data_IF_589786768288
#
_entry.id   IF_589786768288
#
_cell.length_a   1.000
_cell.length_b   1.000
_cell.length_c   1.000
_cell.angle_alpha   90.00
_cell.angle_beta   90.00
_cell.angle_gamma   90.00
#
_symmetry.space_group_name_H-M   'P 1'
#
loop_
_entity.id
_entity.type
_entity.pdbx_description
1 polymer ?
#
# COMPACT_ATOMS: atom_id res chain seq x y z
N UNK A 1 19.66 -9.32 -15.03
CA UNK A 1 19.88 -8.32 -13.85
C UNK A 1 21.42 -9.05 -13.93
N UNK A 2 22.38 -8.17 -13.92
CA UNK A 2 23.70 -8.30 -13.86
C UNK A 2 23.80 -8.36 -11.44
N UNK A 3 24.66 -9.49 -11.47
CA UNK A 3 24.89 -9.17 -9.85
C UNK A 3 25.80 -8.16 -9.22
N UNK A 4 24.87 -6.67 -9.10
CA UNK A 4 25.59 -5.68 -8.47
C UNK A 4 26.60 -6.08 -6.36
N UNK A 5 27.92 -5.67 -6.32
CA UNK A 5 28.50 -5.84 -5.22
C UNK A 5 27.55 -4.51 -4.15
N UNK A 6 26.96 -4.75 -3.64
CA UNK A 6 26.47 -3.95 -2.10
C UNK A 6 27.99 -3.67 -1.58
N UNK A 7 28.41 -2.20 -1.55
CA UNK A 7 29.62 -1.20 -0.55
C UNK A 7 29.05 -1.09 0.52
N UNK A 8 30.02 -1.12 1.59
CA UNK A 8 29.64 -0.84 3.30
C UNK A 8 28.91 -0.05 3.43
N UNK A 9 28.59 1.16 2.01
CA UNK A 9 28.18 2.36 2.17
C UNK A 9 26.49 1.93 1.48
N UNK A 10 26.57 1.43 0.83
CA UNK A 10 25.37 0.43 0.39
C UNK A 10 24.42 -0.21 1.19
N UNK A 11 24.85 -0.86 2.12
CA UNK A 11 24.42 -1.59 3.14
C UNK A 11 24.17 -0.88 3.88
N UNK A 12 24.51 -0.07 4.51
CA UNK A 12 24.44 0.92 5.73
C UNK A 12 23.18 2.16 4.79
N UNK A 13 23.10 2.43 3.98
CA UNK A 13 22.25 3.32 2.54
C UNK A 13 20.96 2.24 2.77
N UNK A 14 20.53 0.68 2.78
CA UNK A 14 19.29 -0.21 3.03
C UNK A 14 19.14 0.03 3.91
N UNK A 15 19.96 -0.27 5.02
CA UNK A 15 19.55 -0.56 6.68
C UNK A 15 18.67 0.78 7.07
N UNK A 16 19.28 1.89 6.54
CA UNK A 16 18.87 3.28 7.16
C UNK A 16 17.49 3.56 6.43
N UNK A 17 17.46 3.55 5.00
CA UNK A 17 16.26 3.65 4.06
C UNK A 17 14.86 2.35 5.09
N UNK A 18 15.98 1.03 5.33
CA UNK A 18 14.70 0.09 6.03
C UNK A 18 13.94 0.59 7.40
N UNK A 19 14.81 1.25 8.02
CA UNK A 19 14.67 1.76 9.47
C UNK A 19 13.51 3.22 9.33
N UNK A 20 13.95 3.98 8.08
CA UNK A 20 13.14 4.99 7.76
C UNK A 20 11.96 4.32 7.71
N UNK A 21 11.69 3.64 6.28
CA UNK A 21 10.17 2.97 5.69
C UNK A 21 8.99 2.01 7.53
N UNK A 22 9.99 1.90 8.25
CA UNK A 22 9.37 1.11 9.23
C UNK A 22 8.89 1.75 10.71
N UNK A 23 10.33 2.77 11.01
CA UNK A 23 9.96 3.67 12.22
C UNK A 23 9.89 4.82 11.77
N UNK A 24 9.72 5.47 10.92
CA UNK A 24 9.55 6.64 10.32
C UNK A 24 10.61 7.57 10.82
N UNK A 25 11.98 7.14 11.14
CA UNK A 25 13.00 8.01 11.68
C UNK A 25 14.22 7.75 10.51
N UNK A 26 14.99 8.95 10.80
CA UNK A 26 16.12 8.81 10.17
C UNK A 26 17.29 8.89 10.82
N UNK A 27 18.06 7.89 10.73
CA UNK A 27 19.66 8.28 11.55
C UNK A 27 20.48 9.26 10.73
N UNK A 28 21.04 10.45 11.34
CA UNK A 28 22.10 11.04 11.02
C UNK A 28 23.30 10.53 11.60
N UNK A 29 24.47 10.68 11.16
CA UNK A 29 25.91 10.43 11.79
C UNK A 29 26.97 11.48 11.13
N UNK A 30 26.66 12.63 12.72
CA UNK A 30 27.62 13.89 12.91
C UNK A 30 29.06 13.23 13.22
N UNK A 31 29.56 12.32 12.87
CA UNK A 31 30.62 11.76 12.63
C UNK A 31 31.07 11.62 14.64
N UNK A 32 30.94 12.19 15.50
CA UNK A 32 31.08 12.21 16.84
C UNK A 32 30.37 11.43 17.57
N UNK A 33 28.78 11.66 17.25
CA UNK A 33 27.86 11.22 17.56
C UNK A 33 26.75 10.76 16.36
N UNK A 34 25.50 9.89 16.55
CA UNK A 34 24.40 9.69 15.78
C UNK A 34 22.87 10.33 16.78
N UNK A 35 22.26 10.46 15.55
CA UNK A 35 20.93 11.21 16.42
C UNK A 35 19.83 10.95 15.14
N UNK A 36 18.56 10.33 15.37
CA UNK A 36 17.63 10.18 15.03
C UNK A 36 16.78 11.30 14.74
N UNK A 37 15.87 11.28 13.71
CA UNK A 37 15.10 12.49 13.46
C UNK A 37 14.06 11.83 12.93
N UNK A 38 12.78 12.28 13.87
CA UNK A 38 11.65 11.59 13.06
C UNK A 38 11.11 12.35 11.58
N UNK A 39 10.51 11.64 10.74
CA UNK A 39 10.17 11.84 9.18
C UNK A 39 8.96 11.48 9.19
N UNK A 40 8.19 12.07 8.11
CA UNK A 40 7.15 11.64 7.56
C UNK A 40 6.91 11.33 5.88
N UNK A 41 7.59 10.19 5.30
CA UNK A 41 7.32 10.06 4.03
C UNK A 41 6.85 8.43 3.74
N UNK A 42 5.91 8.57 2.87
CA UNK A 42 5.12 7.77 2.24
C UNK A 42 6.05 7.09 1.06
N UNK A 43 6.27 5.66 1.16
CA UNK A 43 7.24 5.01 0.13
C UNK A 43 6.37 4.59 -0.56
N UNK A 44 7.00 4.24 -1.95
CA UNK A 44 6.35 3.10 -3.12
C UNK A 44 7.47 2.73 -3.43
N UNK A 45 7.59 1.12 -3.55
CA UNK A 45 8.80 0.66 -4.48
C UNK A 45 7.91 0.29 -5.56
N UNK A 46 8.93 0.03 -6.08
CA UNK A 46 8.82 -0.78 -8.01
C UNK A 46 9.90 -1.75 -8.05
N UNK A 47 9.80 -3.05 -7.95
CA UNK A 47 10.37 -4.39 -7.87
C UNK A 47 9.82 -5.27 -8.66
N UNK A 48 11.11 -6.01 -10.07
CA UNK A 48 10.88 -6.98 -10.33
C UNK A 48 10.29 -8.50 -9.82
N UNK A 49 11.13 -8.28 -8.60
CA UNK A 49 11.05 -9.24 -7.92
C UNK A 49 10.99 -8.85 -6.35
N UNK A 50 11.42 -9.83 -5.43
CA UNK A 50 11.49 -9.56 -3.74
C UNK A 50 11.97 -7.92 -3.87
N UNK A 51 11.86 -7.28 -3.00
CA UNK A 51 12.47 -6.25 -3.02
C UNK A 51 13.73 -6.72 -1.31
N UNK A 52 14.67 -5.72 -1.43
CA UNK A 52 15.09 -5.94 -0.28
C UNK A 52 15.01 -4.84 0.98
N UNK A 53 14.01 -4.15 0.39
CA UNK A 53 13.40 -2.65 1.23
C UNK A 53 11.93 -3.58 1.95
N UNK A 54 11.91 -3.21 3.00
CA UNK A 54 10.44 -3.95 3.45
C UNK A 54 9.42 -2.94 2.81
N UNK A 55 8.32 -3.18 3.10
CA UNK A 55 6.90 -3.30 2.31
C UNK A 55 5.72 -3.52 2.94
N UNK A 56 4.72 -2.95 3.58
CA UNK A 56 3.81 -3.13 4.48
C UNK A 56 2.61 -4.19 3.16
N UNK A 57 2.24 -3.55 1.69
CA UNK A 57 1.45 -3.99 1.00
C UNK A 57 2.29 -4.27 -0.56
N UNK A 58 2.30 -5.17 -0.65
CA UNK A 58 2.86 -6.11 -1.65
C UNK A 58 1.89 -6.09 -3.09
N UNK A 59 2.06 -5.65 -4.16
CA UNK A 59 0.64 -5.44 -5.26
C UNK A 59 1.58 -5.95 -6.46
N UNK A 60 1.23 -7.47 -7.00
CA UNK A 60 1.59 -7.80 -7.82
C UNK A 60 0.87 -7.46 -9.31
N UNK A 61 2.35 -6.79 -10.36
CA UNK A 61 1.20 -6.01 -11.66
C UNK A 61 1.16 -7.16 -12.20
N UNK A 62 -0.24 -7.71 -12.98
CA UNK A 62 -1.00 -8.31 -13.86
C UNK A 62 -1.30 -7.38 -14.96
N UNK A 63 -0.51 -7.23 -15.73
CA UNK A 63 -0.77 -6.38 -16.90
C UNK A 63 -1.69 -7.10 -17.78
N UNK A 64 -3.00 -6.27 -18.46
CA UNK A 64 -4.05 -7.09 -19.73
C UNK A 64 -2.94 -7.15 -20.91
N UNK A 65 -2.84 -8.37 -21.75
CA UNK A 65 -2.38 -8.41 -22.95
C UNK A 65 -3.05 -7.08 -23.88
N UNK A 66 -4.47 -6.86 -24.00
CA UNK A 66 -4.95 -5.97 -24.46
C UNK A 66 -4.80 -4.78 -24.31
N UNK A 67 -4.10 -4.09 -23.11
CA UNK A 67 -3.69 -3.38 -22.84
C UNK A 67 -1.97 -2.57 -23.24
N UNK A 68 -1.87 -3.53 -23.26
CA UNK A 68 0.13 -3.38 -23.54
C UNK A 68 -0.20 -2.86 -25.26
N UNK A 69 -1.16 -3.48 -25.80
CA UNK A 69 -1.35 -3.17 -27.38
C UNK A 69 -1.86 -2.09 -27.25
N UNK A 70 -2.42 -1.17 -26.75
CA UNK A 70 -3.01 0.36 -26.60
C UNK A 70 -2.26 1.44 -26.06
N UNK A 71 -0.94 0.80 -25.36
CA UNK A 71 -0.30 1.37 -24.29
C UNK A 71 -0.02 3.17 -24.85
N UNK A 72 0.09 3.60 -26.12
CA UNK A 72 0.73 4.33 -26.27
C UNK A 72 -0.79 5.43 -26.54
N UNK A 73 -1.98 4.68 -26.84
CA UNK A 73 -2.75 5.78 -26.90
C UNK A 73 -3.68 6.11 -25.66
N UNK A 74 -3.43 4.84 -24.43
CA UNK A 74 -3.79 5.12 -23.11
C UNK A 74 -3.03 6.63 -22.47
N UNK A 75 -1.34 6.73 -23.03
CA UNK A 75 -0.88 7.71 -22.82
C UNK A 75 -1.55 8.93 -22.70
N UNK A 76 -1.36 8.93 -24.43
CA UNK A 76 -1.77 10.28 -25.38
C UNK A 76 -3.42 10.66 -24.68
N UNK A 77 -4.08 9.69 -24.43
CA UNK A 77 -5.14 10.40 -23.91
C UNK A 77 -5.38 10.55 -21.97
N UNK A 78 -4.31 10.18 -21.69
CA UNK A 78 -3.93 10.67 -20.04
C UNK A 78 -3.59 11.99 -19.98
N UNK A 79 -2.67 11.61 -20.61
CA UNK A 79 -1.60 13.45 -20.86
C UNK A 79 -3.05 14.50 -21.63
N UNK A 80 -3.78 14.39 -22.12
CA UNK A 80 -4.65 14.94 -22.98
C UNK A 80 -5.51 14.95 -21.48
N UNK A 81 -6.32 14.58 -20.99
CA UNK A 81 -7.49 15.05 -20.13
C UNK A 81 -6.70 15.10 -18.52
N UNK A 82 -5.19 14.86 -18.29
CA UNK A 82 -4.59 15.23 -17.08
C UNK A 82 -3.80 16.24 -17.36
N UNK A 83 -4.70 17.28 -17.35
CA UNK A 83 -3.89 18.84 -17.27
C UNK A 83 -3.48 20.00 -16.43
N UNK A 84 -2.84 20.50 -16.16
CA UNK A 84 -2.61 21.13 -14.94
C UNK A 84 -3.73 21.18 -13.89
N UNK A 85 -4.50 22.30 -14.41
CA UNK A 85 -5.56 22.59 -13.87
C UNK A 85 -6.45 21.22 -13.41
N UNK A 86 -6.70 20.33 -13.70
CA UNK A 86 -7.41 19.09 -13.31
C UNK A 86 -6.11 18.15 -12.09
N UNK A 87 -4.77 18.30 -12.58
CA UNK A 87 -4.05 18.03 -11.73
C UNK A 87 -3.85 18.38 -10.40
N UNK A 88 -4.06 19.61 -10.22
CA UNK A 88 -4.50 21.05 -9.29
C UNK A 88 -5.37 20.64 -8.20
N UNK A 89 -6.31 20.23 -9.34
CA UNK A 89 -7.85 19.78 -8.50
C UNK A 89 -7.51 18.68 -7.79
N UNK A 90 -7.21 17.26 -8.18
CA UNK A 90 -6.59 16.18 -7.92
C UNK A 90 -5.47 16.13 -6.56
N UNK A 91 -4.63 17.50 -6.90
CA UNK A 91 -3.80 17.76 -5.44
C UNK A 91 -4.51 18.02 -4.48
N UNK A 92 -4.99 19.50 -4.82
CA UNK A 92 -5.81 20.14 -3.37
C UNK A 92 -7.11 18.88 -2.84
N UNK A 93 -7.63 17.73 -3.61
CA UNK A 93 -8.28 16.87 -2.87
C UNK A 93 -7.88 15.64 -2.38
N UNK A 94 -6.31 15.08 -2.30
CA UNK A 94 -5.71 14.66 -1.64
C UNK A 94 -4.92 15.55 -0.68
N UNK A 95 -4.18 16.29 -0.42
CA UNK A 95 -4.15 17.11 0.37
C UNK A 95 -5.07 17.51 1.24
N UNK A 96 -6.23 17.50 1.27
CA UNK A 96 -7.84 18.22 2.01
C UNK A 96 -7.90 16.35 2.87
N UNK A 97 -7.84 16.01 1.90
CA UNK A 97 -8.52 14.66 2.40
C UNK A 97 -7.42 13.68 4.04
N UNK A 98 -6.26 14.48 3.53
CA UNK A 98 -5.04 13.72 4.58
C UNK A 98 -5.72 14.46 6.02
N UNK A 99 -6.13 15.56 6.09
CA UNK A 99 -6.43 16.65 7.09
C UNK A 99 -7.57 16.36 8.02
N UNK A 100 -8.40 15.22 6.84
CA UNK A 100 -9.52 14.94 8.09
C UNK A 100 -9.42 14.08 8.70
N UNK A 101 -10.49 14.31 10.03
CA UNK A 101 -10.37 13.47 11.26
C UNK A 101 -11.21 12.31 10.70
N UNK A 102 -10.90 11.22 10.64
CA UNK A 102 -11.33 9.66 10.54
C UNK A 102 -11.71 9.37 12.08
N UNK A 103 -13.28 9.36 11.82
CA UNK A 103 -13.67 8.93 13.17
C UNK A 103 -14.73 6.76 12.97
N UNK A 104 -14.14 6.03 13.90
CA UNK A 104 -14.42 4.87 13.99
C UNK A 104 -15.36 4.79 14.62
N UNK A 105 -17.22 4.50 13.78
CA UNK A 105 -18.24 4.57 14.93
C UNK A 105 -18.41 3.76 15.55
N UNK A 106 -19.43 3.67 16.22
CA UNK A 106 -19.58 2.26 16.92
C UNK A 106 -20.29 0.94 16.49
N UNK A 107 -21.38 1.56 15.50
CA UNK A 107 -21.98 0.30 14.68
C UNK A 107 -21.09 -0.23 13.62
N UNK A 108 -20.15 -0.91 14.41
CA UNK A 108 -19.04 -1.49 13.65
C UNK A 108 -19.02 -2.90 13.54
N UNK A 109 -20.24 -3.44 13.76
CA UNK A 109 -20.68 -5.03 14.41
C UNK A 109 -20.33 -5.99 12.91
N UNK A 110 -20.92 -5.63 11.72
CA UNK A 110 -20.65 -6.07 10.54
C UNK A 110 -19.21 -6.87 10.07
N UNK A 111 -18.32 -5.63 10.58
CA UNK A 111 -16.34 -5.41 10.78
C UNK A 111 -16.61 -6.82 11.47
N UNK A 112 -16.70 -6.86 13.00
CA UNK A 112 -16.59 -8.22 13.79
C UNK A 112 -17.49 -9.41 13.11
N UNK A 113 -18.39 -9.90 12.65
CA UNK A 113 -19.02 -10.95 12.13
C UNK A 113 -17.93 -11.23 11.19
N UNK A 114 -17.77 -10.06 9.96
CA UNK A 114 -17.04 -10.74 8.85
C UNK A 114 -15.39 -11.16 9.10
N UNK A 115 -15.08 -10.54 9.89
CA UNK A 115 -13.82 -11.04 10.60
C UNK A 115 -14.10 -12.71 11.65
N UNK A 116 -14.61 -12.92 11.99
CA UNK A 116 -15.45 -14.25 12.10
C UNK A 116 -15.24 -15.48 11.40
N UNK A 117 -15.71 -14.57 10.37
CA UNK A 117 -16.40 -15.23 9.21
C UNK A 117 -15.03 -15.56 8.36
N UNK A 118 -14.50 -15.08 7.94
CA UNK A 118 -12.70 -14.67 7.43
C UNK A 118 -12.02 -15.83 8.34
N UNK A 119 -11.92 -15.33 9.65
CA UNK A 119 -11.34 -16.67 10.63
C UNK A 119 -11.65 -17.95 10.13
N UNK A 120 -13.61 -18.82 10.20
CA UNK A 120 -13.86 -19.74 9.75
C UNK A 120 -13.48 -20.14 8.56
N UNK A 121 -12.93 -19.33 7.93
CA UNK A 121 -12.94 -19.50 6.20
C UNK A 121 -11.29 -19.67 5.79
N UNK A 122 -10.20 -19.32 6.82
CA UNK A 122 -9.21 -19.70 6.74
C UNK A 122 -8.31 -20.91 6.60
N UNK A 123 -7.36 -21.40 6.03
CA UNK A 123 -7.04 -22.68 6.16
C UNK A 123 -5.89 -22.85 7.14
N UNK A 124 -6.03 -23.86 8.03
CA UNK A 124 -5.05 -24.08 8.70
C UNK A 124 -4.03 -23.81 8.55
N UNK A 125 -2.94 -23.63 7.31
CA UNK A 125 -1.68 -23.27 7.29
C UNK A 125 -1.51 -21.65 7.08
N UNK A 126 -2.83 -21.09 6.94
CA UNK A 126 -2.28 -19.57 6.65
C UNK A 126 -3.56 -18.74 7.47
N UNK A 127 -3.75 -19.03 9.05
CA UNK A 127 -4.65 -18.44 9.73
C UNK A 127 -4.98 -16.75 9.79
N UNK A 128 -6.26 -16.00 9.19
CA UNK A 128 -6.48 -14.83 9.25
C UNK A 128 -5.90 -14.14 10.82
N UNK A 129 -4.82 -13.16 10.87
CA UNK A 129 -3.91 -12.58 12.08
C UNK A 129 -4.85 -11.58 12.36
N UNK A 130 -4.56 -11.17 13.42
CA UNK A 130 -5.04 -9.25 14.06
C UNK A 130 -4.33 -8.38 13.60
N UNK A 131 -3.33 -8.63 12.42
CA UNK A 131 -2.50 -7.84 12.04
C UNK A 131 -3.19 -7.85 10.75
N UNK A 132 -3.47 -8.87 10.16
CA UNK A 132 -4.37 -8.55 9.08
C UNK A 132 -5.40 -7.81 8.87
N UNK A 133 -6.43 -8.05 10.13
CA UNK A 133 -7.97 -7.53 10.59
C UNK A 133 -7.07 -5.71 10.89
N UNK A 134 -6.14 -5.10 11.27
CA UNK A 134 -5.68 -4.08 11.19
C UNK A 134 -5.23 -3.46 9.75
N UNK A 135 -4.58 -4.18 8.86
CA UNK A 135 -4.07 -3.82 7.67
C UNK A 135 -5.64 -3.72 7.07
N UNK A 136 -6.55 -4.99 6.72
CA UNK A 136 -7.87 -4.11 6.35
C UNK A 136 -8.57 -3.06 6.91
N UNK A 137 -8.76 -3.00 8.17
CA UNK A 137 -9.50 -1.66 8.66
C UNK A 137 -8.74 -0.40 8.12
N UNK A 138 -7.25 -0.37 8.26
CA UNK A 138 -6.46 0.97 7.54
C UNK A 138 -6.76 0.93 6.35
N UNK A 139 -6.91 -0.03 5.44
CA UNK A 139 -7.52 0.39 4.11
C UNK A 139 -9.15 0.96 4.25
N UNK A 140 -9.55 0.10 4.76
CA UNK A 140 -11.39 0.75 4.96
C UNK A 140 -11.16 1.94 5.15
N UNK A 141 -10.49 3.14 6.40
CA UNK A 141 -10.28 4.34 6.36
C UNK A 141 -9.96 4.88 5.22
N UNK A 142 -9.13 4.39 4.72
CA UNK A 142 -8.05 5.18 3.25
C UNK A 142 -9.33 5.11 2.33
N UNK A 143 -10.52 3.52 2.13
CA UNK A 143 -11.27 3.95 0.98
C UNK A 143 -12.15 4.51 0.98
N UNK A 144 -12.77 4.81 2.36
CA UNK A 144 -13.83 5.80 3.01
C UNK A 144 -13.36 7.00 2.68
N UNK A 145 -12.39 7.70 3.10
CA UNK A 145 -11.43 8.76 3.06
C UNK A 145 -11.72 9.49 1.94
N UNK A 146 -11.35 8.45 0.55
CA UNK A 146 -11.15 8.74 -0.89
C UNK A 146 -12.88 8.50 -1.45
N UNK A 147 -13.45 8.71 -0.72
CA UNK A 147 -15.14 8.43 -1.36
C UNK A 147 -15.91 10.04 -0.59
N UNK A 148 -15.04 10.51 0.35
CA UNK A 148 -15.62 11.64 1.35
C UNK A 148 -16.41 11.29 2.33
N UNK A 149 -16.94 10.21 3.09
CA UNK A 149 -17.10 9.43 4.22
C UNK A 149 -15.46 9.78 5.31
N UNK A 150 -15.69 10.23 6.21
CA UNK A 150 -14.95 10.17 7.72
C UNK A 150 -15.28 9.55 8.51
N UNK A 151 -16.55 8.56 8.68
CA UNK A 151 -16.68 7.18 9.28
C UNK A 151 -16.83 5.88 8.00
N UNK A 152 -16.89 4.72 8.40
CA UNK A 152 -16.63 3.66 7.83
C UNK A 152 -18.43 3.16 7.44
N UNK A 153 -18.79 2.82 6.15
CA UNK A 153 -20.65 2.45 6.22
C UNK A 153 -19.46 1.29 5.56
N UNK A 154 -20.95 0.34 5.15
CA UNK A 154 -21.03 -0.84 5.00
C UNK A 154 -20.34 -0.93 3.45
N UNK A 155 -20.84 -0.37 2.47
CA UNK A 155 -20.33 -0.12 1.20
C UNK A 155 -18.67 0.27 1.03
N UNK A 156 -18.24 1.00 1.98
CA UNK A 156 -16.62 1.00 1.51
C UNK A 156 -16.06 -0.23 2.42
N UNK A 157 -16.50 -0.77 3.00
CA UNK A 157 -16.08 -2.31 3.78
C UNK A 157 -16.54 -2.96 2.80
N UNK A 158 -17.58 -3.86 1.96
CA UNK A 158 -17.61 -4.58 1.08
C UNK A 158 -16.08 -4.03 -0.22
N UNK A 159 -16.18 -2.99 -0.77
CA UNK A 159 -15.22 -2.48 -1.48
C UNK A 159 -13.68 -2.82 -0.94
N UNK A 160 -13.68 -2.45 0.10
CA UNK A 160 -12.18 -3.01 0.59
C UNK A 160 -12.13 -4.47 0.76
N UNK A 161 -12.96 -5.33 1.40
CA UNK A 161 -12.78 -6.52 1.01
C UNK A 161 -12.77 -6.75 -0.20
N UNK A 162 -13.11 -7.00 -1.34
CA UNK A 162 -12.73 -7.10 -2.75
C UNK A 162 -11.35 -6.60 -3.52
N UNK A 163 -11.35 -5.05 -2.99
CA UNK A 163 -9.83 -5.20 -3.43
C UNK A 163 -8.71 -6.00 -2.22
N UNK A 164 -8.86 -6.00 -1.54
CA UNK A 164 -8.04 -7.42 -0.70
C UNK A 164 -7.99 -8.39 -1.34
N UNK A 165 -9.28 -8.88 -1.39
CA UNK A 165 -8.90 -10.29 -2.16
C UNK A 165 -8.56 -10.54 -3.67
N UNK A 166 -9.22 -9.41 -4.60
CA UNK A 166 -8.08 -8.99 -5.83
C UNK A 166 -6.62 -9.13 -5.63
N UNK A 167 -6.03 -8.24 -4.44
CA UNK A 167 -4.83 -8.61 -4.15
C UNK A 167 -3.89 -9.54 -3.60
N UNK A 168 -4.65 -10.48 -2.68
CA UNK A 168 -4.02 -11.93 -2.52
C UNK A 168 -4.14 -12.83 -3.70
N UNK A 169 -5.33 -12.64 -4.25
CA UNK A 169 -5.29 -13.51 -5.42
C UNK A 169 -4.29 -13.80 -6.24
N UNK A 170 -3.73 -12.20 -6.58
CA UNK A 170 -2.69 -11.89 -7.72
C UNK A 170 -1.09 -12.50 -6.67
N UNK A 171 -1.15 -12.90 -5.56
CA UNK A 171 -0.20 -12.77 -4.67
C UNK A 171 -0.17 -14.62 -4.85
N UNK A 172 -1.26 -15.44 -4.79
CA UNK A 172 -1.14 -16.84 -4.99
C UNK A 172 -0.94 -16.91 -6.63
N UNK A 173 -1.36 -16.12 -7.36
CA UNK A 173 -0.70 -16.66 -8.67
C UNK A 173 0.32 -16.59 -8.92
N UNK A 174 0.96 -15.65 -8.45
CA UNK A 174 2.28 -15.10 -8.54
C UNK A 174 3.42 -16.73 -8.18
N UNK A 175 3.10 -16.61 -7.08
CA UNK A 175 3.51 -18.21 -6.26
C UNK A 175 3.74 -19.67 -7.68
N UNK A 176 2.88 -19.60 -7.84
CA UNK A 176 2.10 -20.46 -8.75
C UNK A 176 2.53 -21.00 -9.87
N UNK A 177 3.46 -19.34 -10.64
CA UNK A 177 4.03 -19.33 -11.76
C UNK A 177 5.32 -19.28 -11.59
N UNK A 178 5.88 -19.78 -10.64
CA UNK A 178 6.88 -19.80 -10.47
C UNK A 178 7.78 -21.25 -9.93
N UNK A 179 7.42 -22.62 -9.82
CA UNK A 179 6.99 -23.57 -9.82
C UNK A 179 7.53 -24.16 -11.54
#
# INVERSE_FOLDING_TARGET
MEQGRLDATGVNNVAALGNMIMTQKVEYDFKYYKMEFDSDVSVLVLSEGKSLLPSDYHVPLRPEESSLQIFNAIIEAATYYLKEDIMNIIRIYLTSLKLVKYTISEDIQFVEDDFIEMRSNSDEDNPVTADDLHRLLVLARLVSLSRGFDTLDKECWEITKKMEAERLNRIKNRVASTI
#
